data_IF_141395952944
#
_entry.id   IF_141395952944
#
_cell.length_a   1.000
_cell.length_b   1.000
_cell.length_c   1.000
_cell.angle_alpha   90.00
_cell.angle_beta   90.00
_cell.angle_gamma   90.00
#
_symmetry.space_group_name_H-M   'P 1'
#
loop_
_entity.id
_entity.type
_entity.pdbx_description
1 polymer ?
#
# COMPACT_ATOMS: atom_id res chain seq x y z
N UNK A 1 -26.89 10.78 -2.10
CA UNK A 1 -25.32 11.17 -2.49
C UNK A 1 -24.17 10.33 -2.00
N UNK A 2 -24.04 9.43 -2.45
CA UNK A 2 -23.13 7.74 -1.92
C UNK A 2 -21.92 8.74 -2.13
N UNK A 3 -21.51 8.81 -1.04
CA UNK A 3 -19.90 9.09 -0.78
C UNK A 3 -19.82 8.06 -1.57
N UNK A 4 -18.81 8.36 -2.76
CA UNK A 4 -17.98 7.65 -3.38
C UNK A 4 -16.42 7.54 -2.53
N UNK A 5 -16.58 6.03 -1.81
CA UNK A 5 -15.28 6.04 -0.71
C UNK A 5 -14.63 5.25 -1.28
N UNK A 6 -13.69 5.53 -2.09
CA UNK A 6 -12.58 4.87 -2.30
C UNK A 6 -12.38 3.86 -1.38
N UNK A 7 -12.49 2.30 -1.88
CA UNK A 7 -11.91 1.74 -0.68
C UNK A 7 -10.85 1.47 0.07
N UNK A 8 -10.82 1.40 1.26
CA UNK A 8 -9.59 2.01 2.42
C UNK A 8 -9.14 0.36 2.89
N UNK A 9 -7.86 0.16 2.65
CA UNK A 9 -7.87 -0.78 3.78
C UNK A 9 -7.34 -1.05 5.13
N UNK A 10 -7.26 -1.62 6.04
CA UNK A 10 -6.51 -1.06 7.24
C UNK A 10 -5.70 -2.35 7.75
N UNK A 11 -4.56 -2.23 7.85
CA UNK A 11 -3.40 -3.38 7.95
C UNK A 11 -2.89 -3.08 9.22
N UNK A 12 -2.58 -4.19 9.88
CA UNK A 12 -1.22 -3.77 11.01
C UNK A 12 -0.32 -5.03 11.07
N UNK A 13 0.72 -4.34 10.60
CA UNK A 13 2.06 -5.13 10.40
C UNK A 13 2.97 -5.64 11.56
N UNK A 14 3.35 -7.29 11.83
CA UNK A 14 3.43 -7.72 12.83
C UNK A 14 5.32 -7.12 13.49
N UNK A 15 5.98 -6.29 13.10
CA UNK A 15 6.80 -5.43 13.51
C UNK A 15 7.26 -3.51 12.62
N UNK A 16 7.30 -3.10 13.47
CA UNK A 16 7.92 -1.70 13.15
C UNK A 16 8.97 -1.87 11.88
N UNK A 17 8.22 -1.52 10.64
CA UNK A 17 8.89 -1.55 9.48
C UNK A 17 9.16 -0.57 8.54
N UNK A 18 9.81 -0.61 7.78
CA UNK A 18 10.60 0.57 7.03
C UNK A 18 9.88 0.42 5.49
N UNK A 19 8.81 0.72 5.69
CA UNK A 19 7.80 0.77 4.65
C UNK A 19 8.53 1.24 3.04
N UNK A 20 9.73 2.05 3.00
CA UNK A 20 10.25 2.34 1.35
C UNK A 20 11.08 1.00 1.69
N UNK A 21 12.23 0.80 2.27
CA UNK A 21 12.87 -0.15 1.92
C UNK A 21 12.11 -1.38 2.21
N UNK A 22 11.29 -2.12 2.26
CA UNK A 22 9.96 -2.81 1.97
C UNK A 22 9.64 -3.23 0.42
N UNK A 23 9.44 -1.75 0.31
CA UNK A 23 8.50 -1.63 -1.49
C UNK A 23 10.12 -2.20 -2.45
N UNK A 24 11.08 -1.20 -1.92
CA UNK A 24 12.39 -1.83 -2.92
C UNK A 24 12.53 -3.04 -2.91
N UNK A 25 12.16 -3.79 -1.93
CA UNK A 25 13.01 -4.85 -1.67
C UNK A 25 11.57 -6.27 -2.83
N UNK A 26 10.58 -5.80 -2.77
CA UNK A 26 9.62 -6.21 -3.13
C UNK A 26 9.43 -5.67 -4.83
N UNK A 27 10.67 -4.96 -4.98
CA UNK A 27 10.61 -4.41 -6.60
C UNK A 27 9.14 -3.45 -6.74
N UNK A 28 8.49 -2.84 -5.67
CA UNK A 28 7.41 -2.17 -6.03
C UNK A 28 7.70 -0.71 -6.01
N UNK A 29 7.17 0.42 -7.17
CA UNK A 29 7.30 1.23 -7.63
C UNK A 29 6.68 2.13 -7.01
N UNK A 30 6.89 2.97 -6.29
CA UNK A 30 6.53 4.03 -5.15
C UNK A 30 7.31 5.56 -5.54
N UNK A 31 6.90 6.45 -4.96
CA UNK A 31 6.77 7.93 -4.65
C UNK A 31 6.57 8.31 -2.96
N UNK A 32 7.87 8.49 -2.65
CA UNK A 32 7.32 9.19 -1.49
C UNK A 32 6.86 10.98 -1.46
N UNK A 33 5.46 11.23 -0.37
CA UNK A 33 4.54 12.39 -0.53
C UNK A 33 5.17 12.90 1.20
N UNK A 34 5.47 12.42 1.93
CA UNK A 34 5.86 13.00 3.20
C UNK A 34 6.38 12.24 4.15
N UNK A 35 6.42 12.31 5.22
CA UNK A 35 7.02 11.58 6.39
C UNK A 35 5.63 10.44 6.49
N UNK A 36 4.83 10.39 6.31
CA UNK A 36 3.66 10.04 7.18
C UNK A 36 3.06 9.45 5.36
N UNK A 37 3.14 9.49 4.50
CA UNK A 37 2.66 9.35 3.38
C UNK A 37 3.71 8.97 2.09
N UNK A 38 2.73 7.65 1.39
CA UNK A 38 4.05 7.23 -0.05
C UNK A 38 2.81 6.54 -0.96
N UNK A 39 2.83 7.25 -1.93
CA UNK A 39 1.99 6.77 -3.45
C UNK A 39 2.49 5.27 -3.60
N UNK A 40 1.95 4.04 -4.16
CA UNK A 40 2.48 3.30 -4.46
C UNK A 40 1.67 2.57 -6.25
N UNK A 41 2.26 2.47 -7.16
CA UNK A 41 2.38 1.98 -8.32
C UNK A 41 1.79 0.84 -8.83
N UNK A 42 0.83 0.07 -8.36
CA UNK A 42 1.01 -1.30 -8.65
C UNK A 42 -0.24 -1.98 -9.44
N UNK A 43 0.26 -3.19 -10.07
CA UNK A 43 -0.82 -3.38 -11.10
C UNK A 43 -1.16 -2.29 -11.92
N UNK A 44 -0.06 -1.43 -12.62
CA UNK A 44 -1.12 -0.24 -12.70
C UNK A 44 -1.79 1.04 -12.59
N UNK A 45 -2.26 0.10 -11.07
CA UNK A 45 -3.39 1.02 -10.35
C UNK A 45 -2.24 1.95 -9.51
N UNK A 46 -2.78 3.47 -8.90
CA UNK A 46 -2.34 3.86 -8.07
C UNK A 46 -3.10 3.98 -6.56
N UNK A 47 -2.22 3.68 -5.54
CA UNK A 47 -2.58 3.27 -4.21
C UNK A 47 -1.92 4.51 -3.09
N UNK A 48 -2.70 5.10 -2.60
CA UNK A 48 -2.19 5.61 -0.95
C UNK A 48 -1.99 5.41 0.01
N UNK A 49 -0.61 5.00 0.33
CA UNK A 49 -0.34 3.99 1.77
C UNK A 49 -0.01 4.93 2.46
N UNK A 50 -0.77 5.18 3.68
CA UNK A 50 -0.45 6.23 4.62
C UNK A 50 -0.31 5.26 6.34
N UNK A 51 1.03 5.95 7.01
CA UNK A 51 1.38 5.48 8.08
C UNK A 51 0.18 6.21 9.19
N UNK A 52 -0.49 5.53 10.09
CA UNK A 52 -1.42 5.72 10.94
C UNK A 52 -1.07 5.90 12.16
N UNK A 53 0.58 5.34 12.56
CA UNK A 53 0.49 5.31 13.99
C UNK A 53 2.35 5.88 13.96
N UNK A 54 2.46 6.88 12.89
CA UNK A 54 3.85 7.50 12.52
C UNK A 54 4.37 7.35 11.01
N UNK A 55 5.53 7.32 11.17
CA UNK A 55 6.39 7.26 9.58
C UNK A 55 6.56 6.30 9.01
N UNK A 56 6.41 6.48 7.28
CA UNK A 56 6.59 5.17 6.80
C UNK A 56 7.96 4.98 7.12
N UNK A 57 9.08 4.90 7.74
CA UNK A 57 10.18 4.47 7.71
C UNK A 57 10.71 3.48 8.64
N UNK A 58 9.12 3.85 9.84
CA UNK A 58 8.98 2.96 11.19
C UNK A 58 7.33 2.82 11.63
N UNK A 59 6.72 2.23 10.95
CA UNK A 59 5.34 1.90 10.73
C UNK A 59 4.94 0.85 11.35
N UNK A 60 4.00 0.48 12.17
CA UNK A 60 2.86 -0.65 12.06
C UNK A 60 1.70 -0.64 11.58
N UNK A 61 1.35 0.64 11.83
CA UNK A 61 -0.51 0.39 11.49
C UNK A 61 -0.18 1.25 10.30
N UNK A 62 -1.22 0.86 9.05
CA UNK A 62 -1.65 1.11 7.71
C UNK A 62 -2.48 1.16 7.50
N UNK A 63 -2.80 2.33 6.29
CA UNK A 63 -4.26 2.37 5.31
C UNK A 63 -3.87 2.25 4.10
N UNK A 64 -4.41 1.44 3.28
CA UNK A 64 -4.09 1.61 1.98
C UNK A 64 -5.58 2.08 1.66
N UNK A 65 -5.35 3.08 0.16
CA UNK A 65 -6.24 3.68 -0.22
C UNK A 65 -6.17 3.45 -1.57
N UNK A 66 -7.43 2.86 -2.24
CA UNK A 66 -6.80 3.12 -3.75
C UNK A 66 -7.98 4.48 -4.64
N UNK A 67 -6.82 4.75 -5.43
CA UNK A 67 -7.04 6.36 -5.90
C UNK A 67 -7.36 6.17 -6.78
N UNK A 68 -6.73 5.78 -7.81
CA UNK A 68 -6.62 5.22 -9.50
C UNK A 68 -6.98 3.71 -9.55
N UNK A 69 -7.62 2.77 -10.08
CA UNK A 69 -7.96 1.71 -10.66
C UNK A 69 -7.10 1.64 -11.84
N UNK A 70 -6.62 0.74 -12.13
CA UNK A 70 -5.66 0.21 -13.90
C UNK A 70 -6.62 0.18 -14.71
N UNK A 71 -6.12 1.02 -15.90
CA UNK A 71 -6.98 1.48 -16.84
C UNK A 71 -8.12 0.41 -17.43
N UNK A 72 -7.63 -0.82 -17.54
CA UNK A 72 -7.94 -2.14 -18.08
C UNK A 72 -9.38 -2.69 -18.20
N UNK A 73 -10.43 -2.97 -19.05
CA UNK A 73 -11.62 -3.73 -18.30
C UNK A 73 -11.55 -5.39 -18.08
N UNK A 74 -10.23 -5.31 -17.29
CA UNK A 74 -9.89 -7.14 -17.07
C UNK A 74 -9.38 -6.70 -15.68
N UNK A 75 -9.05 -5.19 -15.50
CA UNK A 75 -8.13 -4.95 -14.04
C UNK A 75 -9.15 -5.89 -12.95
N UNK A 76 -8.26 -5.99 -11.77
CA UNK A 76 -8.64 -7.32 -10.73
C UNK A 76 -9.54 -5.77 -10.30
N UNK A 77 -10.97 -6.59 -9.44
CA UNK A 77 -11.87 -5.30 -8.70
C UNK A 77 -10.84 -4.67 -7.74
N UNK A 78 -11.57 -3.49 -6.95
CA UNK A 78 -10.48 -3.11 -5.85
C UNK A 78 -10.12 -3.39 -4.85
N UNK A 79 -11.18 -4.31 -4.63
CA UNK A 79 -10.53 -4.88 -3.40
C UNK A 79 -9.35 -5.97 -3.63
N UNK A 80 -9.72 -6.75 -4.64
CA UNK A 80 -8.80 -7.66 -5.30
C UNK A 80 -7.43 -7.02 -5.38
N UNK A 81 -6.88 -5.89 -5.74
CA UNK A 81 -5.75 -5.64 -5.77
C UNK A 81 -5.15 -4.53 -4.88
N UNK A 82 -6.48 -4.25 -3.34
CA UNK A 82 -5.73 -4.13 -2.75
C UNK A 82 -5.09 -4.99 -1.28
N UNK A 83 -6.24 -6.40 -1.47
CA UNK A 83 -5.56 -7.54 -0.73
C UNK A 83 -4.05 -8.28 -1.35
N UNK A 84 -4.26 -7.97 -2.95
CA UNK A 84 -2.79 -9.01 -3.31
C UNK A 84 -1.73 -7.61 -3.01
N UNK A 85 -1.49 -6.66 -3.45
CA UNK A 85 -0.66 -5.53 -2.42
C UNK A 85 -0.59 -5.99 -1.24
N UNK A 86 -1.19 -5.95 -0.12
CA UNK A 86 -1.11 -6.15 1.00
C UNK A 86 -0.41 -7.57 1.46
N UNK A 87 -0.81 -8.52 0.95
CA UNK A 87 -0.41 -9.71 0.89
C UNK A 87 1.23 -9.63 0.44
N UNK A 88 1.53 -9.37 -0.16
CA UNK A 88 2.92 -8.70 -1.16
C UNK A 88 3.40 -8.29 0.01
N UNK A 89 3.21 -6.95 0.05
CA UNK A 89 3.67 -6.56 1.19
C UNK A 89 4.07 -7.22 2.77
N UNK A 90 3.59 -7.76 3.01
CA UNK A 90 3.83 -8.76 4.33
C UNK A 90 4.51 -9.78 3.81
N UNK A 91 4.30 -10.45 2.99
CA UNK A 91 5.46 -10.85 2.50
C UNK A 91 6.82 -10.87 2.51
N UNK A 92 7.26 -9.42 1.89
CA UNK A 92 8.12 -9.00 1.96
C UNK A 92 8.55 -8.66 3.29
N UNK A 93 8.20 -8.19 4.59
CA UNK A 93 7.99 -7.94 5.54
C UNK A 93 9.09 -8.79 6.55
N UNK A 94 8.09 -10.11 5.90
CA UNK A 94 8.87 -11.56 6.71
C UNK A 94 10.11 -11.95 6.14
N UNK A 95 10.44 -11.31 4.99
CA UNK A 95 11.93 -12.01 4.65
C UNK A 95 12.90 -11.53 5.18
N UNK A 96 13.96 -12.28 5.38
CA UNK A 96 14.93 -12.04 6.69
C UNK A 96 16.14 -11.45 5.43
N UNK A 97 16.77 -10.24 6.02
CA UNK A 97 17.47 -9.94 5.42
C UNK A 97 18.88 -10.30 4.95
#
# INVERSE_FOLDING_TARGET
>A
MTADKSPVHHDTLPEPTNLRDTLERAGIEHLDVDEERIVVIYQQAILMVTATDGQVTATQELDVELWEAAPRSTAPDSEAVLTSFTDELMAATSTPQ
#
